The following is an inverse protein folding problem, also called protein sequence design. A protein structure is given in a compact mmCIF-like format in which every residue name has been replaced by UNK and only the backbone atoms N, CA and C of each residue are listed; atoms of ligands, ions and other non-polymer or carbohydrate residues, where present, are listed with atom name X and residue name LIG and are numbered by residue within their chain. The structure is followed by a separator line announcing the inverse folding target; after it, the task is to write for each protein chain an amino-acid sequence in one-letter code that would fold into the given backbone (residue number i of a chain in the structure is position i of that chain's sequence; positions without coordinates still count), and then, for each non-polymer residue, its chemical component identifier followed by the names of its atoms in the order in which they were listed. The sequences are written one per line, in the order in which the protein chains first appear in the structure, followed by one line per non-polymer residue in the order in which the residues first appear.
data_IF_130201640708
#
_entry.id   IF_130201640708
#
_cell.length_a   1.000
_cell.length_b   1.000
_cell.length_c   1.000
_cell.angle_alpha   90.00
_cell.angle_beta   90.00
_cell.angle_gamma   90.00
#
_symmetry.space_group_name_H-M   'P 1'
#
loop_
_entity.id
_entity.type
_entity.pdbx_description
1 polymer ?
#
# COMPACT_ATOMS: atom_id res chain seq x y z
N UNK A 1 -2.02 -17.88 8.50
CA UNK A 1 -2.98 -16.70 8.51
C UNK A 1 -3.11 -16.22 7.24
N UNK A 2 -4.49 -16.44 6.31
CA UNK A 2 -4.10 -15.46 5.04
C UNK A 2 -5.32 -14.54 5.77
N UNK A 3 -5.71 -13.14 5.39
CA UNK A 3 -6.46 -12.51 5.81
C UNK A 3 -7.26 -12.74 4.39
N UNK A 4 -8.03 -12.94 4.49
CA UNK A 4 -9.35 -13.71 3.15
C UNK A 4 -10.27 -12.68 2.91
N UNK A 5 -10.25 -12.31 4.39
CA UNK A 5 -11.81 -11.03 4.20
C UNK A 5 -11.29 -9.92 4.69
N UNK A 6 -10.40 -8.97 5.02
CA UNK A 6 -10.36 -7.71 5.42
C UNK A 6 -8.92 -7.11 4.28
N UNK A 7 -10.21 -6.07 3.49
CA UNK A 7 -9.68 -5.20 2.49
C UNK A 7 -9.02 -4.01 3.68
N UNK A 8 -7.51 -3.35 2.73
CA UNK A 8 -7.18 -1.91 3.49
C UNK A 8 -8.09 -1.11 2.34
N UNK A 9 -8.27 -0.42 3.27
CA UNK A 9 -9.19 1.32 3.18
C UNK A 9 -8.29 1.87 2.15
N UNK A 10 -8.45 1.74 0.66
CA UNK A 10 -7.38 2.74 -0.33
C UNK A 10 -7.72 4.42 -0.05
N UNK A 11 -8.70 4.56 0.76
CA UNK A 11 -8.57 6.31 0.95
C UNK A 11 -7.21 6.71 2.08
N UNK A 12 -7.35 6.29 3.15
CA UNK A 12 -6.58 6.05 4.08
C UNK A 12 -5.06 5.59 3.48
N UNK A 13 -4.83 4.78 2.97
CA UNK A 13 -4.06 4.74 1.93
C UNK A 13 -3.17 5.65 1.20
N UNK A 14 -4.25 6.08 0.33
CA UNK A 14 -3.75 7.36 -0.57
C UNK A 14 -3.91 8.51 0.27
N UNK A 15 -4.73 9.19 1.13
CA UNK A 15 -4.40 10.10 2.28
C UNK A 15 -2.77 9.82 3.01
N UNK A 16 -2.74 9.16 2.98
CA UNK A 16 -1.11 8.67 3.98
C UNK A 16 0.29 9.15 2.93
N UNK A 17 -0.07 8.40 1.47
CA UNK A 17 0.91 8.48 0.69
C UNK A 17 0.78 9.95 0.22
N UNK A 18 -0.50 11.10 0.07
CA UNK A 18 -0.13 12.21 -0.48
C UNK A 18 0.56 12.89 0.71
N UNK A 19 0.57 12.49 1.94
CA UNK A 19 1.01 13.43 3.64
C UNK A 19 2.60 12.94 3.54
N UNK A 20 2.87 11.54 2.65
CA UNK A 20 3.96 11.24 2.70
C UNK A 20 5.30 12.33 1.61
N UNK A 21 4.47 12.64 0.82
CA UNK A 21 4.46 13.32 -0.76
C UNK A 21 6.08 12.51 -1.77
N UNK A 22 6.63 10.68 -1.40
CA UNK A 22 6.85 9.77 -2.20
C UNK A 22 6.34 8.52 -2.33
N UNK A 23 6.79 7.63 -2.93
CA UNK A 23 5.61 6.52 -3.11
C UNK A 23 6.45 5.61 -2.21
N UNK A 24 6.55 5.46 -0.98
CA UNK A 24 6.68 5.31 -0.13
C UNK A 24 6.73 5.44 1.61
N UNK A 25 5.59 4.89 2.30
CA UNK A 25 5.34 5.48 3.78
C UNK A 25 4.46 4.42 4.27
N UNK A 26 5.51 4.49 5.90
CA UNK A 26 4.91 3.93 6.81
C UNK A 26 6.06 4.28 8.38
N UNK A 27 6.60 3.25 8.93
CA UNK A 27 7.47 3.02 10.22
C UNK A 27 7.67 1.78 10.48
N UNK A 28 8.79 1.32 11.93
CA UNK A 28 9.43 0.56 11.81
C UNK A 28 8.76 -0.65 11.76
N UNK A 29 8.07 -0.90 12.06
CA UNK A 29 6.59 -2.50 11.64
C UNK A 29 6.33 -2.48 10.22
N UNK A 30 6.05 -1.35 9.58
CA UNK A 30 4.92 -1.36 8.52
C UNK A 30 5.49 -0.78 7.43
N UNK A 31 5.43 -1.00 6.11
CA UNK A 31 5.70 0.00 5.01
C UNK A 31 5.16 -0.49 3.88
N UNK A 32 4.87 0.19 3.00
CA UNK A 32 3.96 0.37 1.38
C UNK A 32 4.90 1.23 1.08
N UNK A 33 4.75 0.45 -0.01
CA UNK A 33 5.60 0.58 -1.42
C UNK A 33 5.03 0.77 -2.65
N UNK A 34 4.80 2.07 -3.27
CA UNK A 34 3.89 2.19 -4.76
C UNK A 34 4.67 1.50 -5.64
N UNK A 35 3.62 0.63 -6.28
CA UNK A 35 4.23 0.21 -8.00
C UNK A 35 3.42 1.01 -9.16
N UNK A 36 2.82 1.88 -9.01
CA UNK A 36 2.04 2.74 -9.93
C UNK A 36 1.93 4.11 -9.96
N UNK A 37 1.64 4.73 -10.42
CA UNK A 37 1.58 6.07 -10.53
C UNK A 37 0.58 6.84 -8.90
N UNK A 38 0.58 7.63 -8.28
CA UNK A 38 -0.07 7.52 -7.01
C UNK A 38 -0.58 9.05 -6.87
N UNK A 39 -0.15 9.82 -8.18
CA UNK A 39 -1.09 11.11 -8.78
C UNK A 39 -2.40 10.66 -9.15
N UNK A 40 -2.18 10.10 -9.98
CA UNK A 40 -3.05 9.69 -10.95
C UNK A 40 -3.59 8.20 -10.95
N UNK A 41 -3.75 7.57 -9.95
CA UNK A 41 -3.67 5.82 -10.03
C UNK A 41 -4.58 5.16 -10.76
N UNK A 42 -4.56 4.60 -11.45
CA UNK A 42 -5.00 3.46 -11.99
C UNK A 42 -6.51 2.87 -11.32
N UNK A 43 -7.36 2.71 -11.81
CA UNK A 43 -8.78 2.26 -11.44
C UNK A 43 -8.74 0.78 -11.02
N UNK A 44 -7.90 -0.10 -12.10
CA UNK A 44 -7.62 -1.65 -11.55
C UNK A 44 -6.01 -1.88 -11.78
N UNK A 45 -5.61 -2.86 -10.83
CA UNK A 45 -4.19 -2.70 -10.63
C UNK A 45 -3.35 -2.11 -10.36
N UNK A 46 -4.44 -0.95 -10.00
CA UNK A 46 -2.59 -0.04 -8.70
C UNK A 46 -2.25 -1.02 -7.64
N UNK A 47 -0.98 -1.43 -8.16
CA UNK A 47 -0.24 -2.14 -7.01
C UNK A 47 0.74 -1.35 -6.01
N UNK A 48 0.57 -1.85 -4.79
CA UNK A 48 1.70 -1.62 -3.87
C UNK A 48 2.29 -2.77 -2.89
N UNK A 49 3.11 -2.75 -2.29
CA UNK A 49 3.83 -3.74 -1.64
C UNK A 49 3.66 -3.39 -0.23
N UNK A 50 2.95 -4.32 0.30
CA UNK A 50 2.98 -4.33 1.55
C UNK A 50 4.59 -5.33 2.21
N UNK A 51 5.14 -4.49 3.08
CA UNK A 51 5.90 -5.14 3.86
C UNK A 51 5.49 -4.88 5.69
N UNK A 52 5.44 -6.16 6.26
CA UNK A 52 5.79 -6.05 7.89
C UNK A 52 6.86 -6.58 8.61
N UNK A 53 7.37 -6.00 9.60
CA UNK A 53 8.56 -6.49 9.92
C UNK A 53 8.61 -8.04 10.26
N UNK A 54 9.08 -8.80 10.29
CA UNK A 54 9.48 -10.50 10.51
C UNK A 54 8.50 -11.13 8.93
N UNK A 55 7.96 -10.63 7.96
CA UNK A 55 7.43 -11.13 7.01
C UNK A 55 7.70 -10.60 5.79
N UNK A 56 7.63 -11.29 4.56
CA UNK A 56 7.95 -11.70 3.18
C UNK A 56 7.05 -10.45 2.67
N UNK A 57 7.72 -9.33 1.94
CA UNK A 57 6.51 -8.03 1.18
C UNK A 57 5.77 -9.27 0.43
N UNK A 58 4.62 -8.62 0.74
CA UNK A 58 3.24 -9.11 -0.22
C UNK A 58 2.63 -7.97 -1.11
N UNK A 59 2.68 -8.59 -2.34
CA UNK A 59 2.13 -7.28 -3.25
C UNK A 59 0.84 -7.64 -3.22
N UNK A 60 -0.08 -6.27 -3.05
CA UNK A 60 -1.41 -5.96 -2.78
C UNK A 60 -1.85 -5.21 -4.45
N UNK A 61 -3.13 -4.83 -4.50
CA UNK A 61 -4.25 -3.70 -4.80
C UNK A 61 -4.39 -2.75 -4.43
N UNK A 62 -5.38 -1.31 -4.74
CA UNK A 62 -5.51 -0.77 -3.84
C UNK A 62 -7.37 -1.13 -4.09
N UNK A 63 -8.24 -1.07 -3.25
CA UNK A 63 -9.53 -1.52 -3.43
C UNK A 63 -10.42 -0.29 -2.88
#
# INVERSE_FOLDING_TARGET
MSAQGIIPDANEIMKRQRAAGSDTFGHDVYKITFLCDTKQPPLFGAKYNFQLDGVVDYPKFLV
#
